data_IF_903316001368
#
_entry.id   IF_903316001368
#
_cell.length_a   1.000
_cell.length_b   1.000
_cell.length_c   1.000
_cell.angle_alpha   90.00
_cell.angle_beta   90.00
_cell.angle_gamma   90.00
#
_symmetry.space_group_name_H-M   'P 1'
#
loop_
_entity.id
_entity.type
_entity.pdbx_description
1 polymer ?
#
# COMPACT_ATOMS: atom_id res chain seq x y z
N UNK A 1 19.09 -22.18 16.18
CA UNK A 1 17.76 -21.93 16.72
C UNK A 1 16.62 -22.16 15.47
N UNK A 2 16.02 -23.49 15.87
CA UNK A 2 14.95 -23.98 15.31
C UNK A 2 13.93 -22.82 15.28
N UNK A 3 13.04 -22.62 13.91
CA UNK A 3 11.90 -21.42 13.84
C UNK A 3 10.63 -22.29 14.68
N UNK A 4 10.24 -22.01 15.42
CA UNK A 4 9.02 -22.72 15.76
C UNK A 4 7.73 -21.59 15.11
N UNK A 5 6.79 -22.30 14.59
CA UNK A 5 5.89 -21.72 14.07
C UNK A 5 5.03 -21.49 14.34
N UNK A 6 4.24 -20.03 14.52
CA UNK A 6 3.27 -18.73 15.03
C UNK A 6 1.96 -19.15 14.49
N UNK A 7 1.12 -18.93 15.57
CA UNK A 7 -0.05 -18.76 14.72
C UNK A 7 -0.09 -16.89 13.96
N UNK A 8 -1.15 -16.62 13.12
CA UNK A 8 -1.11 -15.66 12.27
C UNK A 8 -2.25 -14.60 13.03
N UNK A 9 -2.07 -14.04 14.51
CA UNK A 9 -2.97 -13.59 15.29
C UNK A 9 -1.99 -11.96 15.98
N UNK A 10 -2.55 -11.12 16.57
CA UNK A 10 -1.77 -9.98 16.56
C UNK A 10 -0.72 -10.91 18.54
N UNK A 11 0.56 -10.23 18.06
CA UNK A 11 1.25 -10.46 19.49
C UNK A 11 1.46 -10.00 20.30
N UNK A 12 1.06 -9.86 21.63
CA UNK A 12 0.48 -9.43 23.05
C UNK A 12 1.71 -8.66 23.98
N UNK A 13 2.71 -9.87 23.64
CA UNK A 13 3.83 -9.01 24.21
C UNK A 13 4.82 -8.15 23.01
N UNK A 14 4.74 -6.57 23.57
CA UNK A 14 5.08 -5.70 23.09
C UNK A 14 6.51 -5.70 22.30
N UNK A 15 7.89 -6.16 23.44
CA UNK A 15 8.59 -6.12 22.25
C UNK A 15 9.31 -7.30 21.60
N UNK A 16 8.61 -8.08 21.80
CA UNK A 16 8.32 -9.60 20.57
C UNK A 16 7.65 -8.66 19.48
N UNK A 17 6.42 -7.96 19.93
CA UNK A 17 5.50 -7.76 18.47
C UNK A 17 6.22 -6.56 17.56
N UNK A 18 7.25 -5.32 18.19
CA UNK A 18 8.39 -4.49 17.83
C UNK A 18 9.21 -4.92 17.09
N UNK A 19 10.15 -6.45 17.61
CA UNK A 19 11.02 -6.91 16.87
C UNK A 19 10.85 -7.62 16.14
N UNK A 20 9.30 -8.43 15.59
CA UNK A 20 8.33 -8.68 14.74
C UNK A 20 8.26 -8.31 13.52
N UNK A 21 7.77 -7.28 13.74
CA UNK A 21 7.57 -6.04 12.94
C UNK A 21 8.12 -5.32 12.26
N UNK A 22 9.54 -5.21 12.47
CA UNK A 22 10.85 -4.51 12.54
C UNK A 22 11.59 -5.52 11.54
N UNK A 23 11.74 -7.30 12.18
CA UNK A 23 11.91 -8.35 11.05
C UNK A 23 11.12 -8.52 9.85
N UNK A 24 10.07 -8.45 10.00
CA UNK A 24 8.68 -9.08 9.09
C UNK A 24 8.73 -7.85 7.79
N UNK A 25 8.66 -6.31 8.61
CA UNK A 25 8.82 -5.55 6.82
C UNK A 25 9.92 -5.39 6.52
N UNK A 26 10.76 -5.63 7.01
CA UNK A 26 12.33 -5.56 6.08
C UNK A 26 12.01 -6.61 5.04
N UNK A 27 11.48 -8.07 5.75
CA UNK A 27 11.65 -9.11 4.93
C UNK A 27 10.44 -8.64 3.31
N UNK A 28 9.32 -8.19 3.45
CA UNK A 28 7.92 -7.56 2.88
C UNK A 28 8.47 -6.59 1.74
N UNK A 29 9.65 -5.55 2.65
CA UNK A 29 10.09 -4.96 1.30
C UNK A 29 11.11 -5.31 0.72
N UNK A 30 12.08 -6.09 1.18
CA UNK A 30 12.75 -6.86 0.36
C UNK A 30 12.25 -7.97 -0.53
N UNK A 31 11.27 -8.23 -0.50
CA UNK A 31 9.98 -9.33 -1.60
C UNK A 31 9.82 -7.98 -2.80
N UNK A 32 8.69 -7.24 -2.10
CA UNK A 32 8.25 -6.30 -3.29
C UNK A 32 9.54 -5.52 -3.77
N UNK A 33 10.40 -4.84 -3.43
CA UNK A 33 11.76 -5.11 -4.35
C UNK A 33 11.68 -6.33 -5.37
N UNK A 34 12.55 -7.18 -5.08
CA UNK A 34 12.58 -8.56 -6.06
C UNK A 34 11.58 -8.89 -6.80
N UNK A 35 10.28 -8.46 -6.81
CA UNK A 35 9.02 -8.94 -7.32
C UNK A 35 9.21 -7.39 -8.27
N UNK A 36 9.51 -6.21 -7.72
CA UNK A 36 9.59 -5.42 -8.84
C UNK A 36 10.94 -5.41 -9.67
N UNK A 37 11.91 -5.71 -9.46
CA UNK A 37 13.05 -5.85 -10.14
C UNK A 37 12.87 -7.01 -11.32
N UNK A 38 12.18 -8.33 -11.10
CA UNK A 38 11.56 -9.39 -11.79
C UNK A 38 10.94 -9.28 -12.78
N UNK A 39 9.92 -8.30 -12.69
CA UNK A 39 8.81 -8.37 -13.54
C UNK A 39 8.36 -7.00 -13.85
N UNK A 40 9.57 -6.16 -13.74
CA UNK A 40 9.11 -4.95 -14.21
C UNK A 40 7.93 -4.31 -13.69
N UNK A 41 7.23 -4.59 -12.19
CA UNK A 41 6.17 -3.80 -11.71
C UNK A 41 6.66 -2.90 -11.14
N UNK A 42 5.43 -2.15 -11.22
CA UNK A 42 5.51 -0.44 -10.09
C UNK A 42 4.89 -0.93 -9.03
N UNK A 43 5.75 -0.82 -7.66
CA UNK A 43 5.16 -1.45 -6.50
C UNK A 43 5.22 -0.32 -5.52
N UNK A 44 4.24 0.27 -4.79
CA UNK A 44 4.33 0.81 -3.38
C UNK A 44 3.65 0.02 -1.78
N UNK A 45 4.31 0.18 -0.99
CA UNK A 45 3.96 0.31 0.48
C UNK A 45 4.09 0.79 1.31
N UNK A 46 3.01 1.12 2.10
CA UNK A 46 2.50 1.92 3.09
C UNK A 46 2.50 1.21 4.30
N UNK A 47 2.99 1.29 5.25
CA UNK A 47 3.29 0.74 6.43
C UNK A 47 3.32 2.10 8.36
N UNK A 48 2.27 1.57 8.70
CA UNK A 48 2.02 2.36 9.58
C UNK A 48 2.14 1.48 10.95
N UNK A 49 3.07 1.58 12.14
CA UNK A 49 3.50 0.91 13.43
C UNK A 49 2.61 1.18 14.56
N UNK A 50 2.02 0.64 15.20
CA UNK A 50 0.98 0.62 16.31
C UNK A 50 1.59 2.15 17.22
N UNK A 51 2.79 2.96 17.05
CA UNK A 51 3.38 3.93 17.64
C UNK A 51 3.08 5.12 16.60
N UNK A 52 2.24 5.02 15.17
CA UNK A 52 2.24 6.16 14.15
C UNK A 52 3.09 6.24 13.50
N UNK A 53 3.99 5.39 13.61
CA UNK A 53 5.29 5.85 12.37
C UNK A 53 5.19 5.14 11.18
N UNK A 54 5.58 6.36 10.56
CA UNK A 54 5.12 5.61 9.09
C UNK A 54 6.65 4.98 8.52
N UNK A 55 5.94 3.57 8.05
CA UNK A 55 7.68 3.26 6.67
C UNK A 55 6.83 3.17 5.67
N UNK A 56 8.10 3.68 4.44
CA UNK A 56 7.45 3.27 2.98
C UNK A 56 8.64 2.43 2.41
N UNK A 57 8.10 1.97 0.90
CA UNK A 57 8.97 1.72 0.18
C UNK A 57 8.23 1.77 -1.27
N UNK A 58 9.41 2.18 -2.55
CA UNK A 58 8.58 2.18 -3.85
C UNK A 58 9.65 2.11 -4.76
N UNK A 59 9.19 1.45 -5.45
CA UNK A 59 9.77 0.60 -6.61
C UNK A 59 10.47 1.53 -7.85
N UNK A 60 10.24 2.92 -7.77
CA UNK A 60 10.33 3.96 -8.58
C UNK A 60 10.91 5.06 -7.62
N UNK A 61 11.98 5.53 -7.95
CA UNK A 61 13.05 6.19 -7.42
C UNK A 61 13.08 7.64 -7.12
N UNK A 62 11.95 8.33 -7.68
CA UNK A 62 11.61 9.41 -7.43
C UNK A 62 10.26 8.73 -5.57
N UNK A 63 10.63 8.70 -4.90
CA UNK A 63 9.94 8.55 -3.41
C UNK A 63 8.24 8.77 -3.20
N UNK A 64 8.28 9.74 -3.99
CA UNK A 64 6.92 10.38 -3.72
C UNK A 64 6.09 9.61 -4.89
N UNK A 65 6.42 9.44 -5.49
CA UNK A 65 5.59 9.57 -7.14
C UNK A 65 4.69 8.12 -6.78
N UNK A 66 5.02 6.88 -6.50
CA UNK A 66 3.69 5.88 -6.47
C UNK A 66 2.69 5.92 -5.45
N UNK A 67 2.58 6.57 -4.61
CA UNK A 67 1.92 7.66 -3.47
C UNK A 67 1.20 8.62 -4.40
N UNK A 68 2.08 9.45 -5.24
CA UNK A 68 1.26 10.43 -6.11
C UNK A 68 0.09 9.74 -7.08
N UNK A 69 1.12 8.90 -7.39
CA UNK A 69 0.32 7.94 -8.65
C UNK A 69 -1.09 7.26 -8.14
N UNK A 70 -0.77 6.52 -7.02
CA UNK A 70 -1.87 5.81 -5.98
C UNK A 70 -3.04 7.17 -5.54
N UNK A 71 -3.05 8.53 -5.46
CA UNK A 71 -3.91 8.99 -4.62
C UNK A 71 -4.23 9.89 -6.57
N UNK A 72 -3.66 9.73 -7.57
CA UNK A 72 -3.67 10.53 -8.64
C UNK A 72 -5.37 8.82 -9.59
N UNK A 73 -4.60 8.03 -9.25
CA UNK A 73 -5.80 6.86 -10.00
C UNK A 73 -6.88 7.20 -8.68
N UNK A 74 -6.93 6.97 -7.60
CA UNK A 74 -7.90 7.69 -6.90
C UNK A 74 -8.84 8.71 -7.40
N UNK A 75 -8.03 9.81 -7.39
CA UNK A 75 -8.58 10.95 -8.00
C UNK A 75 -9.43 10.24 -9.23
N UNK A 76 -8.62 9.88 -9.90
CA UNK A 76 -9.76 9.38 -11.70
C UNK A 76 -10.10 8.78 -11.55
N UNK A 77 -10.64 7.73 -10.52
CA UNK A 77 -11.79 6.77 -10.70
C UNK A 77 -12.76 7.72 -9.57
N UNK A 78 -12.59 9.04 -9.16
CA UNK A 78 -13.87 9.62 -8.38
C UNK A 78 -14.52 10.48 -9.47
N UNK A 79 -13.36 11.44 -10.13
CA UNK A 79 -13.40 12.30 -11.56
C UNK A 79 -14.48 11.46 -12.57
N UNK A 80 -13.93 9.75 -12.56
CA UNK A 80 -14.79 9.75 -13.95
C UNK A 80 -16.05 8.89 -13.54
N UNK A 81 -16.47 8.21 -12.22
CA UNK A 81 -17.83 8.76 -11.49
C UNK A 81 -19.09 9.45 -11.32
N UNK A 82 -17.94 10.84 -11.44
CA UNK A 82 -18.52 11.64 -11.03
C UNK A 82 -19.26 12.06 -12.45
N UNK A 83 -17.97 12.28 -13.68
CA UNK A 83 -18.41 12.73 -15.27
C UNK A 83 -19.46 11.60 -15.54
N UNK A 84 -19.98 10.50 -15.27
CA UNK A 84 -20.74 9.68 -15.46
C UNK A 84 -21.96 9.99 -15.02
N UNK A 85 -21.86 10.46 -13.89
CA UNK A 85 -23.16 11.15 -12.88
C UNK A 85 -23.80 12.11 -13.43
N UNK A 86 -22.97 13.40 -14.05
CA UNK A 86 -22.98 14.54 -14.87
C UNK A 86 -24.23 14.11 -15.67
N UNK A 87 -23.61 13.11 -16.97
CA UNK A 87 -23.74 12.73 -18.06
C UNK A 87 -25.44 11.91 -18.04
N UNK A 88 -25.44 11.15 -17.33
CA UNK A 88 -26.46 10.88 -16.60
C UNK A 88 -27.75 11.80 -16.30
N UNK A 89 -27.63 12.44 -15.08
CA UNK A 89 -28.38 13.61 -14.96
C UNK A 89 -28.95 14.68 -16.25
N UNK A 90 -27.82 15.24 -16.68
CA UNK A 90 -28.32 15.98 -18.06
C UNK A 90 -28.94 14.58 -18.89
N UNK A 91 -29.35 13.79 -19.61
CA UNK A 91 -29.68 12.74 -19.93
C UNK A 91 -31.20 12.72 -19.11
N UNK A 92 -31.38 12.47 -18.19
CA UNK A 92 -32.54 12.70 -17.41
C UNK A 92 -33.11 13.87 -17.34
N UNK A 93 -32.53 14.85 -17.11
CA UNK A 93 -33.01 16.60 -17.37
C UNK A 93 -33.63 17.09 -18.74
N UNK A 94 -32.67 15.92 -19.76
CA UNK A 94 -33.13 16.82 -21.70
C UNK A 94 -34.24 15.27 -22.09
N UNK A 95 -34.93 14.63 -21.04
CA UNK A 95 -36.33 14.01 -21.41
C UNK A 95 -37.32 14.95 -20.51
#
# INVERSE_FOLDING_TARGET
MARQKIQIKRIDNTAARQVTFSKRRRGLFKKAQELSTLCDAEIALIVFSAAGKLFEYSSSSMGNQCHIRYCRALKKELIEEKRIMENILIKVMDL
#
